data_IF_150553309635
#
_entry.id   IF_150553309635
#
_cell.length_a   1.000
_cell.length_b   1.000
_cell.length_c   1.000
_cell.angle_alpha   90.00
_cell.angle_beta   90.00
_cell.angle_gamma   90.00
#
_symmetry.space_group_name_H-M   'P 1'
#
loop_
_entity.id
_entity.type
_entity.pdbx_description
1 polymer ?
#
# COMPACT_ATOMS: atom_id res chain seq x y z
N UNK A 1 -17.35 -9.55 8.27
CA UNK A 1 -17.00 -10.06 10.17
C UNK A 1 -15.53 -8.62 10.25
N UNK A 2 -15.11 -8.32 9.56
CA UNK A 2 -13.86 -7.43 9.67
C UNK A 2 -14.26 -5.99 10.03
N UNK A 3 -15.56 -5.61 9.50
CA UNK A 3 -16.25 -4.31 9.38
C UNK A 3 -16.29 -4.00 11.23
N UNK A 4 -16.87 -4.93 11.59
CA UNK A 4 -17.01 -4.68 13.45
C UNK A 4 -16.40 -4.75 14.23
N UNK A 5 -15.02 -5.13 13.45
CA UNK A 5 -13.53 -4.74 14.40
C UNK A 5 -12.55 -3.53 14.12
N UNK A 6 -13.02 -3.15 12.85
CA UNK A 6 -12.82 -1.38 12.15
C UNK A 6 -13.65 -1.08 13.12
N UNK A 7 -14.69 -0.74 13.59
CA UNK A 7 -15.57 0.40 14.18
C UNK A 7 -15.34 0.28 16.07
N UNK A 8 -14.47 -0.70 15.96
CA UNK A 8 -14.01 -0.93 17.28
C UNK A 8 -12.54 -0.20 17.63
N UNK A 9 -11.54 -0.60 16.63
CA UNK A 9 -10.28 -0.68 16.61
C UNK A 9 -9.82 0.66 16.08
N UNK A 10 -10.73 1.61 15.15
CA UNK A 10 -10.48 2.94 14.67
C UNK A 10 -10.51 4.46 16.01
N UNK A 11 -11.06 4.03 16.96
CA UNK A 11 -10.60 4.92 17.97
C UNK A 11 -9.38 5.84 18.91
N UNK A 12 -8.10 5.25 17.41
CA UNK A 12 -7.00 6.09 18.23
C UNK A 12 -6.32 6.62 16.92
N UNK A 13 -6.21 6.30 15.62
CA UNK A 13 -6.13 6.70 14.51
C UNK A 13 -7.03 7.61 13.34
N UNK A 14 -7.56 8.54 13.25
CA UNK A 14 -8.17 8.72 12.37
C UNK A 14 -7.81 9.05 10.72
N UNK A 15 -8.36 8.96 10.10
CA UNK A 15 -7.99 9.27 8.86
C UNK A 15 -7.72 10.28 8.38
N UNK A 16 -9.10 11.37 9.20
CA UNK A 16 -8.95 12.55 9.12
C UNK A 16 -7.72 13.56 9.47
N UNK A 17 -7.12 12.71 11.05
CA UNK A 17 -5.79 13.25 11.74
C UNK A 17 -4.28 13.12 10.24
N UNK A 18 -4.79 11.93 9.86
CA UNK A 18 -4.22 11.61 9.21
C UNK A 18 -3.32 12.43 8.24
N UNK A 19 -4.49 13.10 7.54
CA UNK A 19 -4.76 14.17 5.95
C UNK A 19 -4.44 15.32 6.57
N UNK A 20 -4.51 16.01 8.00
CA UNK A 20 -4.70 17.32 8.03
C UNK A 20 -3.90 17.97 9.17
N UNK A 21 -2.72 16.72 9.67
CA UNK A 21 -2.25 16.91 11.06
C UNK A 21 -0.82 16.53 10.65
N UNK A 22 -0.60 15.85 10.25
CA UNK A 22 0.73 14.83 10.21
C UNK A 22 1.68 14.81 8.44
N UNK A 23 2.97 14.82 8.71
CA UNK A 23 3.55 15.14 7.43
C UNK A 23 3.51 13.96 6.36
N UNK A 24 4.23 14.12 5.74
CA UNK A 24 4.66 13.04 4.35
C UNK A 24 5.02 11.95 5.28
N UNK A 25 5.88 11.89 5.73
CA UNK A 25 5.89 10.27 6.80
C UNK A 25 5.79 10.10 7.89
N UNK A 26 5.25 9.23 8.47
CA UNK A 26 4.10 8.58 9.79
C UNK A 26 4.15 7.52 10.44
N UNK A 27 5.17 7.36 11.66
CA UNK A 27 5.85 6.21 11.63
C UNK A 27 4.62 5.93 13.12
N UNK A 28 4.24 4.85 13.40
CA UNK A 28 2.86 3.95 14.26
C UNK A 28 3.96 2.68 15.08
N UNK A 29 4.49 3.36 16.39
CA UNK A 29 4.86 2.72 17.20
C UNK A 29 3.57 2.32 18.16
N UNK A 30 3.51 0.95 18.42
CA UNK A 30 2.45 0.54 19.14
C UNK A 30 2.79 -1.10 19.79
N UNK A 31 2.59 -1.45 20.73
CA UNK A 31 2.51 -3.09 21.35
C UNK A 31 1.99 -3.55 20.22
N UNK A 32 2.15 -4.74 20.48
CA UNK A 32 1.53 -6.09 19.51
C UNK A 32 0.35 -5.79 20.28
N UNK A 33 -0.49 -6.34 19.30
CA UNK A 33 -2.21 -6.92 19.38
C UNK A 33 -3.01 -5.48 19.49
N UNK A 34 -2.35 -4.46 18.72
CA UNK A 34 -2.80 -2.85 19.11
C UNK A 34 -3.41 -2.37 17.63
N UNK A 35 -3.43 -3.51 16.82
CA UNK A 35 -4.69 -3.61 15.46
C UNK A 35 -3.78 -2.39 14.72
N UNK A 36 -2.63 -2.27 14.57
CA UNK A 36 -0.91 -2.05 13.36
C UNK A 36 -1.68 -2.12 12.36
N UNK A 37 -1.65 -3.62 12.01
CA UNK A 37 -2.13 -4.50 10.55
C UNK A 37 -3.33 -4.20 10.32
N UNK A 38 -4.59 -3.72 11.46
CA UNK A 38 -5.62 -3.18 10.80
C UNK A 38 -6.21 -1.77 10.18
N UNK A 39 -4.92 -1.40 11.18
CA UNK A 39 -4.80 0.60 10.59
C UNK A 39 -4.31 0.42 8.99
N UNK A 40 -3.42 -0.17 8.66
CA UNK A 40 -2.63 -0.57 7.92
C UNK A 40 -3.72 -0.67 6.57
N UNK A 41 -4.11 -1.47 6.90
CA UNK A 41 -5.29 -2.20 5.82
C UNK A 41 -6.83 -1.33 5.57
N UNK A 42 -7.00 -0.45 6.77
CA UNK A 42 -8.06 0.52 6.93
C UNK A 42 -7.57 1.43 6.33
N UNK A 43 -6.28 2.22 5.92
CA UNK A 43 -5.53 2.95 5.01
C UNK A 43 -5.33 2.72 3.60
N UNK A 44 -5.13 1.74 3.55
CA UNK A 44 -4.81 0.86 1.99
C UNK A 44 -6.55 0.82 1.68
N UNK A 45 -7.29 0.07 2.00
CA UNK A 45 -9.04 0.18 1.89
C UNK A 45 -9.56 1.85 1.10
N UNK A 46 -8.78 2.81 2.28
CA UNK A 46 -9.15 4.00 1.89
C UNK A 46 -9.22 4.66 0.71
N UNK A 47 -7.54 4.80 0.57
CA UNK A 47 -6.82 5.46 -0.62
C UNK A 47 -7.05 4.76 -1.95
N UNK A 48 -6.84 3.61 -1.47
CA UNK A 48 -6.72 2.48 -2.78
C UNK A 48 -7.74 2.94 -3.68
N UNK A 49 -7.78 2.97 -5.23
CA UNK A 49 -8.32 3.09 -6.89
C UNK A 49 -8.58 1.69 -6.80
N UNK A 50 -9.99 1.27 -6.85
CA UNK A 50 -11.21 0.27 -7.19
C UNK A 50 -11.75 -0.27 -6.25
N UNK A 51 -11.44 0.33 -4.44
CA UNK A 51 -11.83 -0.40 -3.35
C UNK A 51 -12.91 0.09 -3.03
N UNK A 52 -14.11 -1.19 -2.53
CA UNK A 52 -15.27 -0.26 -2.11
C UNK A 52 -15.50 0.95 -1.06
N UNK A 53 -16.23 1.84 -1.60
CA UNK A 53 -16.01 2.71 -0.85
C UNK A 53 -17.22 2.78 0.08
N UNK A 54 -18.18 1.65 0.02
CA UNK A 54 -19.29 1.42 1.49
C UNK A 54 -18.68 1.20 2.68
N UNK A 55 -17.32 0.44 1.97
CA UNK A 55 -16.71 0.34 3.62
C UNK A 55 -16.76 1.21 4.75
N UNK A 56 -16.48 2.61 4.53
CA UNK A 56 -16.14 3.63 5.43
C UNK A 56 -18.11 4.07 5.64
N UNK A 57 -19.14 3.34 5.38
CA UNK A 57 -20.29 4.20 5.49
C UNK A 57 -20.52 4.49 6.81
N UNK A 58 -21.23 5.29 7.50
CA UNK A 58 -21.31 5.65 8.69
C UNK A 58 -19.87 5.25 10.12
N UNK A 59 -19.07 5.53 9.02
CA UNK A 59 -17.54 5.34 10.10
C UNK A 59 -17.57 7.39 10.31
N UNK A 60 -16.90 7.40 11.23
CA UNK A 60 -16.45 9.19 11.35
C UNK A 60 -15.88 9.99 9.96
N UNK A 61 -15.12 9.01 9.55
CA UNK A 61 -14.44 9.80 8.29
C UNK A 61 -15.42 9.95 7.13
N UNK A 62 -16.42 9.32 7.09
CA UNK A 62 -17.61 9.13 5.97
C UNK A 62 -18.61 10.82 5.82
N UNK A 63 -18.41 11.53 7.69
CA UNK A 63 -18.92 12.49 7.60
C UNK A 63 -18.31 13.63 7.03
N UNK A 64 -17.14 13.90 6.44
CA UNK A 64 -16.06 14.65 6.06
C UNK A 64 -16.34 14.43 4.45
N UNK A 65 -17.06 14.82 3.76
CA UNK A 65 -17.68 14.78 2.09
C UNK A 65 -16.36 15.37 1.48
N UNK A 66 -15.79 16.55 1.97
CA UNK A 66 -14.82 17.18 1.48
C UNK A 66 -13.53 16.03 1.06
N UNK A 67 -12.85 15.67 2.35
CA UNK A 67 -11.85 14.74 2.57
C UNK A 67 -12.20 13.34 1.84
N UNK A 68 -13.06 12.47 2.05
CA UNK A 68 -13.65 11.55 0.84
C UNK A 68 -13.83 11.87 -0.99
N UNK A 69 -14.33 13.12 -1.00
CA UNK A 69 -13.90 13.45 -2.11
C UNK A 69 -12.69 13.64 -3.17
N UNK A 70 -11.87 13.80 -1.96
CA UNK A 70 -10.81 14.28 -2.54
C UNK A 70 -9.62 13.02 -2.32
N UNK A 71 -9.63 12.05 -1.52
CA UNK A 71 -8.71 10.92 -1.33
C UNK A 71 -9.25 9.34 -1.24
N UNK A 72 -10.34 9.64 -1.06
CA UNK A 72 -10.98 8.08 -1.23
C UNK A 72 -11.24 7.71 -2.76
N UNK A 73 -10.53 6.21 -2.71
CA UNK A 73 -10.56 5.18 -3.52
C UNK A 73 -9.27 6.54 -4.82
N UNK A 74 -8.64 7.36 -4.26
CA UNK A 74 -7.91 8.13 -5.57
C UNK A 74 -7.03 7.71 -6.23
N UNK A 75 -5.96 6.95 -5.30
CA UNK A 75 -4.38 7.03 -5.15
C UNK A 75 -4.22 4.87 -5.46
N UNK A 76 -2.73 5.01 -6.33
CA UNK A 76 -2.47 3.54 -6.35
C UNK A 76 -2.13 3.47 -4.60
N UNK A 77 -2.46 2.16 -4.09
CA UNK A 77 -1.10 2.28 -2.87
C UNK A 77 -0.51 1.32 -2.76
N UNK A 78 0.49 1.43 -2.62
CA UNK A 78 2.14 0.54 -2.51
C UNK A 78 1.91 -0.12 -0.95
N UNK A 79 1.83 -1.13 -0.79
CA UNK A 79 1.53 -2.29 0.51
C UNK A 79 2.98 -3.16 1.18
N UNK A 80 3.61 -2.63 1.69
CA UNK A 80 4.04 -4.17 1.91
C UNK A 80 4.76 -4.85 2.90
N UNK A 81 4.04 -5.66 3.54
CA UNK A 81 4.34 -6.12 4.55
C UNK A 81 5.71 -7.12 5.00
N UNK A 82 6.42 -7.08 5.96
CA UNK A 82 7.68 -7.49 6.28
C UNK A 82 7.38 -8.79 7.23
N UNK A 83 5.87 -8.89 7.62
CA UNK A 83 5.88 -10.14 8.21
C UNK A 83 5.69 -11.27 7.35
N UNK A 84 6.64 -12.05 7.93
CA UNK A 84 7.00 -13.75 7.55
C UNK A 84 8.58 -13.59 6.53
N UNK A 85 9.16 -12.40 6.64
CA UNK A 85 10.37 -12.27 6.00
C UNK A 85 11.43 -12.59 6.96
N UNK A 86 11.31 -13.94 7.65
CA UNK A 86 12.43 -14.59 8.75
C UNK A 86 12.38 -16.04 8.38
N UNK A 87 13.72 -15.42 7.53
CA UNK A 87 14.11 -17.34 6.90
C UNK A 87 15.43 -17.53 7.51
N UNK A 88 15.88 -18.64 8.18
CA UNK A 88 16.91 -18.97 8.69
C UNK A 88 18.32 -18.62 8.54
N UNK A 89 18.10 -18.20 7.35
CA UNK A 89 19.42 -17.53 6.56
C UNK A 89 19.03 -16.45 5.60
N UNK A 90 20.11 -15.20 5.55
CA UNK A 90 20.14 -14.41 4.43
C UNK A 90 19.21 -14.58 3.32
N UNK A 91 20.00 -15.86 2.37
CA UNK A 91 19.42 -16.56 1.14
C UNK A 91 17.90 -16.32 1.19
N UNK A 92 17.26 -16.57 2.31
CA UNK A 92 15.82 -17.49 2.70
C UNK A 92 15.18 -16.10 2.76
N UNK A 93 15.66 -15.08 3.57
CA UNK A 93 15.03 -13.70 3.72
C UNK A 93 14.85 -13.34 2.56
N UNK A 94 15.97 -13.14 1.78
CA UNK A 94 16.38 -12.35 0.91
C UNK A 94 15.06 -13.05 -0.05
N UNK A 95 15.04 -14.21 -0.55
CA UNK A 95 13.91 -14.48 -1.74
C UNK A 95 12.64 -14.37 -0.76
N UNK A 96 12.23 -14.16 0.31
CA UNK A 96 11.03 -14.28 0.90
C UNK A 96 10.80 -12.49 0.69
N UNK A 97 11.86 -11.96 1.18
CA UNK A 97 11.40 -10.36 0.41
C UNK A 97 11.31 -10.08 -1.06
N UNK A 98 11.87 -10.78 -1.72
CA UNK A 98 11.57 -10.26 -3.45
C UNK A 98 10.32 -11.32 -4.16
N UNK A 99 10.18 -12.41 -2.72
CA UNK A 99 8.27 -12.51 -3.43
C UNK A 99 7.37 -11.81 -3.22
N UNK A 100 7.50 -10.94 -1.66
CA UNK A 100 6.70 -10.04 -1.57
C UNK A 100 7.04 -8.71 -2.22
N UNK A 101 8.08 -8.93 -2.68
CA UNK A 101 7.33 -7.44 -4.09
C UNK A 101 7.03 -7.94 -5.07
N UNK A 102 7.62 -9.06 -5.76
CA UNK A 102 6.65 -9.15 -7.00
C UNK A 102 5.46 -9.44 -6.80
N UNK A 103 4.92 -9.84 -5.65
CA UNK A 103 2.82 -10.32 -5.65
C UNK A 103 2.94 -8.98 -5.33
N UNK A 104 3.51 -7.67 -4.91
CA UNK A 104 3.12 -6.51 -5.04
C UNK A 104 3.23 -5.75 -6.06
N UNK A 105 4.35 -6.22 -6.54
CA UNK A 105 4.39 -5.19 -8.49
C UNK A 105 3.36 -5.98 -9.31
N UNK A 106 2.69 -7.47 -9.13
CA UNK A 106 1.73 -7.75 -9.83
C UNK A 106 0.44 -7.53 -9.28
N UNK A 107 -0.16 -7.48 -7.93
CA UNK A 107 -1.02 -6.69 -7.66
C UNK A 107 -0.98 -5.28 -8.77
N UNK A 108 -0.38 -4.22 -8.64
CA UNK A 108 -0.44 -3.11 -8.56
C UNK A 108 -0.83 -2.76 -10.42
N UNK A 109 -0.05 -4.45 -11.08
CA UNK A 109 0.15 -3.97 -12.92
C UNK A 109 -1.13 -4.27 -13.43
N UNK A 110 -2.12 -3.99 -12.81
CA UNK A 110 -3.69 -4.03 -13.28
C UNK A 110 -3.77 -2.36 -13.30
N UNK A 111 -3.09 -1.77 -12.75
CA UNK A 111 -3.34 -0.26 -12.39
C UNK A 111 -2.60 0.57 -12.96
N UNK A 112 -1.54 0.19 -13.75
CA UNK A 112 -0.59 0.13 -14.99
C UNK A 112 -0.63 0.16 -16.24
N UNK A 113 -1.73 -0.62 -16.91
CA UNK A 113 -2.04 -1.25 -17.90
C UNK A 113 -2.53 0.84 -18.17
N UNK A 114 -1.63 2.06 -18.12
CA UNK A 114 -2.37 2.85 -18.67
C UNK A 114 -1.45 3.18 -19.84
N UNK A 115 -2.03 4.23 -21.19
CA UNK A 115 -1.32 4.36 -21.93
C UNK A 115 -0.10 5.54 -22.11
N UNK A 116 -0.10 5.57 -20.78
CA UNK A 116 0.82 6.96 -20.03
C UNK A 116 2.68 6.23 -19.95
N UNK A 117 2.57 5.01 -19.77
CA UNK A 117 3.09 4.22 -19.41
C UNK A 117 4.52 3.38 -20.94
N UNK A 118 5.89 4.11 -21.05
CA UNK A 118 6.58 3.61 -22.10
C UNK A 118 7.28 2.19 -22.23
N UNK A 119 7.68 2.04 -23.01
CA UNK A 119 8.19 0.41 -23.35
C UNK A 119 8.97 0.33 -21.92
N UNK A 120 10.33 1.30 -21.67
CA UNK A 120 10.85 1.10 -20.85
C UNK A 120 10.27 0.89 -19.16
N UNK A 121 9.16 1.33 -19.18
CA UNK A 121 8.23 1.21 -17.86
C UNK A 121 7.24 -0.30 -18.03
N UNK A 122 7.44 -0.70 -19.19
CA UNK A 122 6.88 -2.00 -19.31
C UNK A 122 8.23 -2.93 -18.83
N UNK A 123 8.78 -3.16 -19.40
CA UNK A 123 10.37 -3.69 -19.35
C UNK A 123 10.66 -3.94 -17.85
N UNK A 124 10.36 -2.31 -16.46
CA UNK A 124 11.28 -2.39 -15.75
C UNK A 124 9.89 -2.83 -14.54
N UNK A 125 8.29 -2.89 -15.15
CA UNK A 125 7.33 -3.69 -14.40
C UNK A 125 7.62 -5.11 -14.36
N UNK A 126 8.08 -6.11 -15.74
CA UNK A 126 8.51 -6.71 -15.82
C UNK A 126 9.42 -7.70 -15.36
N UNK A 127 10.66 -6.76 -14.83
CA UNK A 127 11.96 -6.98 -14.19
C UNK A 127 11.52 -7.25 -12.70
N UNK A 128 10.72 -6.40 -12.19
CA UNK A 128 9.95 -6.30 -10.68
C UNK A 128 8.75 -7.48 -10.58
N UNK A 129 8.19 -7.93 -11.40
CA UNK A 129 7.60 -9.41 -11.41
C UNK A 129 8.58 -10.68 -11.46
N UNK A 130 9.85 -10.74 -11.67
CA UNK A 130 11.00 -11.89 -12.17
C UNK A 130 10.97 -12.55 -10.61
N UNK A 131 11.31 -13.58 -10.55
CA UNK A 131 11.44 -14.30 -9.56
C UNK A 131 13.06 -14.23 -8.74
N UNK A 132 13.63 -13.41 -9.39
CA UNK A 132 15.27 -13.31 -8.92
C UNK A 132 15.65 -11.68 -9.73
N UNK A 133 16.18 -10.94 -8.31
CA UNK A 133 16.55 -10.31 -8.89
C UNK A 133 17.66 -9.68 -8.56
N UNK A 134 18.61 -9.03 -8.81
CA UNK A 134 19.86 -8.47 -8.56
C UNK A 134 19.64 -7.77 -6.82
N UNK A 135 20.65 -7.74 -5.75
CA UNK A 135 21.02 -7.17 -4.70
C UNK A 135 20.41 -5.24 -5.34
N UNK A 136 21.02 -5.11 -6.49
CA UNK A 136 20.56 -3.20 -6.80
C UNK A 136 19.12 -3.24 -6.87
N UNK A 137 18.89 -4.11 -8.14
CA UNK A 137 16.91 -4.22 -8.61
C UNK A 137 16.42 -4.03 -6.89
N UNK A 138 16.89 -5.18 -6.04
CA UNK A 138 15.68 -5.55 -4.76
C UNK A 138 16.02 -4.32 -4.05
N UNK A 139 17.08 -3.34 -3.89
CA UNK A 139 17.41 -2.20 -3.56
C UNK A 139 16.06 -1.17 -3.76
N UNK A 140 16.16 -0.95 -4.60
CA UNK A 140 15.25 0.05 -5.64
C UNK A 140 14.17 -0.30 -5.95
N UNK A 141 13.65 -1.70 -5.78
CA UNK A 141 12.22 -2.12 -5.87
C UNK A 141 11.09 -1.27 -5.55
N UNK A 142 11.15 -0.97 -4.48
CA UNK A 142 9.99 0.05 -3.80
C UNK A 142 9.88 0.85 -4.63
N UNK A 143 11.04 2.28 -4.55
CA UNK A 143 10.72 3.32 -5.70
C UNK A 143 10.47 3.55 -7.29
N UNK A 144 10.85 2.32 -7.55
CA UNK A 144 11.07 1.99 -9.17
C UNK A 144 9.56 1.85 -9.43
N UNK A 145 8.81 1.10 -8.37
CA UNK A 145 7.23 0.40 -8.66
C UNK A 145 6.49 2.05 -7.99
N UNK A 146 6.86 2.82 -7.14
CA UNK A 146 6.25 3.88 -6.97
C UNK A 146 6.35 5.02 -7.69
N UNK A 147 7.72 5.10 -8.61
CA UNK A 147 7.89 6.04 -9.81
C UNK A 147 6.89 5.75 -11.49
N UNK A 148 6.66 4.06 -11.25
CA UNK A 148 5.70 3.55 -12.17
C UNK A 148 4.74 4.31 -11.80
N UNK A 149 4.04 4.32 -11.19
CA UNK A 149 2.95 4.61 -10.39
C UNK A 149 2.28 6.02 -10.38
N UNK A 150 3.40 6.62 -10.23
CA UNK A 150 3.32 8.21 -9.93
C UNK A 150 2.81 8.88 -11.65
N UNK A 151 3.70 8.37 -12.63
CA UNK A 151 3.21 8.72 -14.07
C UNK A 151 1.40 9.00 -14.31
N UNK A 152 0.60 7.85 -14.18
CA UNK A 152 0.02 7.66 -14.88
C UNK A 152 -1.61 8.24 -13.16
N UNK A 153 -0.77 8.86 -12.08
CA UNK A 153 -1.81 8.91 -11.03
C UNK A 153 -1.28 9.99 -10.27
N UNK A 154 -0.01 10.53 -11.15
CA UNK A 154 0.59 11.80 -10.07
C UNK A 154 0.18 13.06 -10.38
#
# INVERSE_FOLDING_TARGET
MELRILKRCVGKISIEQLLTQWGKVNLFTRPRRFGKSLNMSMLQSFFEIGKDKTLFDGLRISDNQELCEKYQGKFPVVSVSLKGINGATYEEARRFLIKTINEEARRLSVLSDSTELDETDHELLTQLKKKEMTNDSLVYSIRELTELLEKPYG
#
